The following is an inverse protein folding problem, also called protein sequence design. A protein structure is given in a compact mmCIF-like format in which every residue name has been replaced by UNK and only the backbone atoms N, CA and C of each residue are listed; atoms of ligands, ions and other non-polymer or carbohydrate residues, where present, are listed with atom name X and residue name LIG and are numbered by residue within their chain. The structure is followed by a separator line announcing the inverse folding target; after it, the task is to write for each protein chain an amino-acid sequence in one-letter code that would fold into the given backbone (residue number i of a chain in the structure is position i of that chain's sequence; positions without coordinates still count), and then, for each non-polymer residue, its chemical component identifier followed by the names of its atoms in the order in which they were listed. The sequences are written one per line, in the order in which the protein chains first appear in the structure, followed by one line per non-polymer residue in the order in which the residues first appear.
data_IF_179697362253
#
_entry.id   IF_179697362253
#
_cell.length_a   1.000
_cell.length_b   1.000
_cell.length_c   1.000
_cell.angle_alpha   90.00
_cell.angle_beta   90.00
_cell.angle_gamma   90.00
#
_symmetry.space_group_name_H-M   'P 1'
#
loop_
_entity.id
_entity.type
_entity.pdbx_description
1 polymer ?
#
# COMPACT_ATOMS: atom_id res chain seq x y z
N UNK A 1 -11.16 2.10 -18.86
CA UNK A 1 -9.67 2.41 -18.26
C UNK A 1 -10.22 2.60 -16.78
N UNK A 2 -9.51 1.65 -16.19
CA UNK A 2 -9.24 1.87 -14.65
C UNK A 2 -7.51 2.62 -14.57
N UNK A 3 -7.63 3.70 -15.39
CA UNK A 3 -6.61 4.23 -14.76
C UNK A 3 -6.39 5.18 -13.09
N UNK A 4 -6.07 4.49 -12.29
CA UNK A 4 -5.69 5.40 -10.93
C UNK A 4 -5.69 6.84 -11.57
N UNK A 5 -5.92 7.96 -10.72
CA UNK A 5 -5.76 9.08 -11.37
C UNK A 5 -4.55 9.51 -10.50
N UNK A 6 -3.59 10.95 -10.37
CA UNK A 6 -2.62 11.04 -9.87
C UNK A 6 -2.77 11.25 -8.91
N UNK A 7 -1.74 10.10 -7.92
CA UNK A 7 -1.55 10.51 -6.26
C UNK A 7 0.31 10.22 -6.25
N UNK A 8 0.19 11.15 -4.90
CA UNK A 8 1.42 11.23 -4.15
C UNK A 8 1.30 9.95 -3.27
N UNK A 9 2.50 8.95 -3.37
CA UNK A 9 2.53 7.73 -2.72
C UNK A 9 3.93 8.11 -1.84
N UNK A 10 4.38 7.35 -0.67
CA UNK A 10 5.35 7.30 0.00
C UNK A 10 5.87 5.42 0.30
N UNK A 11 7.15 4.99 -0.03
CA UNK A 11 7.05 3.65 0.03
C UNK A 11 7.66 3.34 1.13
N UNK A 12 7.21 1.86 1.64
CA UNK A 12 7.05 1.14 3.16
C UNK A 12 8.21 0.39 2.19
N UNK A 13 9.14 0.19 3.79
CA UNK A 13 10.25 -0.65 3.68
C UNK A 13 10.26 -1.24 5.08
N UNK A 14 10.59 -2.54 5.07
CA UNK A 14 11.34 -3.38 6.09
C UNK A 14 12.52 -2.58 7.08
N UNK A 15 11.97 -2.82 8.16
CA UNK A 15 13.46 -1.62 8.90
C UNK A 15 14.81 -2.66 8.90
N UNK A 16 14.24 -4.03 9.14
CA UNK A 16 15.34 -4.91 9.37
C UNK A 16 16.20 -5.08 7.95
N UNK A 17 15.14 -5.57 7.06
CA UNK A 17 15.92 -6.27 5.56
C UNK A 17 16.06 -4.93 4.65
N UNK A 18 15.19 -3.68 4.40
CA UNK A 18 15.22 -2.54 3.67
C UNK A 18 14.46 -3.05 2.44
N UNK A 19 14.05 -4.72 2.41
CA UNK A 19 13.03 -4.39 0.95
C UNK A 19 11.56 -3.97 1.15
N UNK A 20 11.35 -3.68 0.01
CA UNK A 20 9.93 -2.45 -0.21
C UNK A 20 9.03 -3.34 -0.15
N UNK A 21 7.92 -3.46 0.86
CA UNK A 21 7.10 -3.68 0.97
C UNK A 21 5.53 -3.77 0.81
N UNK A 22 5.52 -2.34 0.05
CA UNK A 22 4.55 -1.64 -0.42
C UNK A 22 4.58 0.29 -0.55
N UNK A 23 3.58 0.05 -0.24
CA UNK A 23 3.30 2.13 -0.18
C UNK A 23 1.71 2.73 0.42
N UNK A 24 2.31 3.47 0.70
CA UNK A 24 1.05 4.67 1.28
C UNK A 24 0.61 5.46 0.51
N UNK A 25 -1.00 6.00 0.18
CA UNK A 25 -1.41 6.98 -0.43
C UNK A 25 -0.96 8.53 0.62
N UNK A 26 -0.14 9.13 0.27
CA UNK A 26 0.04 10.67 0.83
C UNK A 26 -0.98 11.31 0.05
N UNK A 27 -1.03 11.77 -0.79
CA UNK A 27 -2.40 12.90 -1.56
C UNK A 27 -2.77 12.07 -2.62
N UNK A 28 -4.24 12.89 -2.94
CA UNK A 28 -4.52 11.99 -4.36
C UNK A 28 -5.06 13.34 -4.93
N UNK A 29 -4.86 13.79 -5.88
CA UNK A 29 -4.74 14.66 -6.43
C UNK A 29 -6.47 15.33 -6.99
N UNK A 30 -7.67 13.66 -6.99
CA UNK A 30 -9.09 14.01 -7.63
C UNK A 30 -9.54 14.06 -6.47
N UNK A 31 -10.68 14.47 -5.64
CA UNK A 31 -11.60 14.70 -4.87
C UNK A 31 -12.43 12.65 -4.63
N UNK A 32 -12.47 12.65 -6.26
CA UNK A 32 -12.79 11.60 -6.10
C UNK A 32 -12.21 10.08 -5.66
N UNK A 33 -10.93 10.45 -5.33
CA UNK A 33 -9.71 9.44 -4.86
C UNK A 33 -8.95 9.77 -3.34
N UNK A 34 -10.16 11.05 -2.94
CA UNK A 34 -9.38 11.18 -1.88
C UNK A 34 -9.27 10.05 -0.59
N UNK A 35 -10.41 9.21 -0.37
CA UNK A 35 -10.68 8.24 -0.02
C UNK A 35 -9.53 6.60 -0.07
N UNK A 36 -8.81 7.54 -0.61
CA UNK A 36 -7.91 6.48 -0.52
C UNK A 36 -6.20 7.24 -0.07
N UNK A 37 -6.20 8.43 0.79
CA UNK A 37 -5.45 8.75 1.55
C UNK A 37 -5.06 8.08 2.77
N UNK A 38 -4.03 7.99 3.03
CA UNK A 38 -3.57 7.05 4.44
C UNK A 38 -4.42 5.53 4.22
N UNK A 39 -4.69 5.37 2.91
CA UNK A 39 -4.86 3.66 3.15
C UNK A 39 -3.14 2.91 2.42
N UNK A 40 -2.94 1.79 2.94
CA UNK A 40 -1.59 1.37 2.43
C UNK A 40 -1.87 0.05 1.56
N UNK A 41 -1.37 -0.26 0.67
CA UNK A 41 -1.05 -1.35 -0.45
C UNK A 41 0.39 -2.10 0.13
N UNK A 42 0.47 -3.12 0.34
CA UNK A 42 1.63 -4.10 1.10
C UNK A 42 1.22 -5.43 -0.26
N UNK A 43 2.38 -5.49 -0.70
CA UNK A 43 2.50 -6.53 -1.61
C UNK A 43 2.51 -8.14 -0.02
N UNK A 44 1.85 -8.53 -0.54
CA UNK A 44 1.38 -10.60 0.09
C UNK A 44 2.58 -11.22 -0.22
N UNK A 45 3.55 -11.28 -1.30
CA UNK A 45 4.58 -12.26 -1.61
C UNK A 45 5.66 -11.86 -0.32
N UNK A 46 5.83 -10.83 0.56
CA UNK A 46 6.69 -10.68 1.54
C UNK A 46 5.11 -10.48 3.06
N UNK A 47 4.23 -11.04 2.81
CA UNK A 47 3.27 -11.55 4.13
C UNK A 47 3.04 -12.76 4.83
N UNK A 48 3.45 -13.21 5.49
CA UNK A 48 2.95 -14.30 6.02
C UNK A 48 2.01 -14.32 7.16
N UNK A 49 1.19 -15.01 7.02
CA UNK A 49 -0.49 -14.88 7.77
C UNK A 49 0.14 -15.95 9.14
N UNK A 50 0.34 -15.24 9.92
CA UNK A 50 0.78 -16.22 11.50
C UNK A 50 -0.42 -16.07 12.20
N UNK A 51 -1.98 -16.09 11.27
CA UNK A 51 -3.05 -16.18 11.82
C UNK A 51 -3.92 -17.83 12.03
N UNK A 52 -2.97 -18.71 11.82
CA UNK A 52 -3.69 -19.46 11.62
C UNK A 52 -5.23 -20.22 10.90
N UNK A 53 -5.84 -19.30 10.34
CA UNK A 53 -7.02 -19.08 9.21
C UNK A 53 -6.59 -19.98 8.30
N UNK A 54 -6.33 -20.95 8.25
CA UNK A 54 -5.70 -22.08 6.96
C UNK A 54 -6.63 -23.32 7.69
N UNK A 55 -8.20 -23.79 7.92
CA UNK A 55 -8.34 -24.99 8.50
C UNK A 55 -9.14 -25.51 6.88
#
# INVERSE_FOLDING_TARGET
VLLTGLHAVADIYCECCKTTLGWKYEHAFESSQKYKEGKYIIELAHMIKENGWDN
#
